data_IF_577073387138
#
_entry.id   IF_577073387138
#
_cell.length_a   1.000
_cell.length_b   1.000
_cell.length_c   1.000
_cell.angle_alpha   90.00
_cell.angle_beta   90.00
_cell.angle_gamma   90.00
#
_symmetry.space_group_name_H-M   'P 1'
#
loop_
_entity.id
_entity.type
_entity.pdbx_description
1 polymer ?
#
# COMPACT_ATOMS: atom_id res chain seq x y z
N UNK A 1 -54.51 66.96 50.29
CA UNK A 1 -53.46 66.89 51.08
C UNK A 1 -52.93 65.35 51.38
N UNK A 2 -51.81 65.26 50.46
CA UNK A 2 -50.67 63.78 50.42
C UNK A 2 -51.51 62.61 49.27
N UNK A 3 -50.80 62.24 48.29
CA UNK A 3 -50.69 61.31 47.59
C UNK A 3 -49.06 60.76 48.31
N UNK A 4 -48.93 59.39 48.38
CA UNK A 4 -47.95 59.00 48.90
C UNK A 4 -47.59 57.42 48.63
N UNK A 5 -47.26 57.09 47.33
CA UNK A 5 -46.74 55.61 46.59
C UNK A 5 -46.34 54.73 47.46
N UNK A 6 -46.13 53.69 47.32
CA UNK A 6 -45.82 52.23 47.59
C UNK A 6 -44.48 51.93 47.42
N UNK A 7 -44.21 51.21 48.72
CA UNK A 7 -42.63 50.45 48.78
C UNK A 7 -42.67 48.87 48.28
N UNK A 8 -42.39 48.59 47.43
CA UNK A 8 -42.07 47.28 46.95
C UNK A 8 -40.70 47.41 47.42
N UNK A 9 -40.13 46.47 48.52
CA UNK A 9 -39.13 45.85 49.39
C UNK A 9 -38.84 44.53 48.57
N UNK A 10 -38.12 44.28 47.27
CA UNK A 10 -37.56 43.31 46.85
C UNK A 10 -36.46 43.03 47.88
N UNK A 11 -36.80 42.21 48.69
CA UNK A 11 -35.93 41.18 49.14
C UNK A 11 -34.83 40.45 48.61
N UNK A 12 -34.28 40.59 48.15
CA UNK A 12 -33.00 39.85 47.50
C UNK A 12 -32.79 38.69 48.73
N UNK A 13 -32.96 37.42 48.55
CA UNK A 13 -32.93 36.64 49.95
C UNK A 13 -31.59 35.86 49.00
N UNK A 14 -30.59 36.49 50.37
CA UNK A 14 -29.34 36.36 49.85
C UNK A 14 -28.60 35.31 50.60
N UNK A 15 -29.14 33.61 50.25
CA UNK A 15 -29.26 32.53 50.41
C UNK A 15 -27.42 32.38 50.45
N UNK A 16 -26.58 32.23 51.23
CA UNK A 16 -25.77 32.00 50.50
C UNK A 16 -25.20 30.04 50.41
N UNK A 17 -24.62 29.42 49.80
CA UNK A 17 -24.44 27.99 49.57
C UNK A 17 -23.99 27.55 50.04
N UNK A 18 -24.71 26.35 50.61
CA UNK A 18 -24.27 25.69 51.85
C UNK A 18 -22.83 24.87 51.30
N UNK A 19 -22.01 24.43 52.13
CA UNK A 19 -20.63 23.96 51.99
C UNK A 19 -21.16 22.32 51.27
N UNK A 20 -21.79 22.06 51.30
CA UNK A 20 -22.53 20.90 50.49
C UNK A 20 -22.58 20.70 49.56
N UNK A 21 -23.16 22.01 49.07
CA UNK A 21 -23.95 21.91 47.69
C UNK A 21 -22.31 22.34 46.61
N UNK A 22 -21.70 22.66 47.41
CA UNK A 22 -20.51 23.22 46.67
C UNK A 22 -19.46 22.13 46.45
N UNK A 23 -19.61 21.33 47.07
CA UNK A 23 -18.75 20.03 47.07
C UNK A 23 -19.45 18.87 46.29
N UNK A 24 -20.91 18.88 46.36
CA UNK A 24 -21.69 18.32 44.71
C UNK A 24 -21.24 18.52 44.02
N UNK A 25 -21.74 19.80 43.79
CA UNK A 25 -20.90 20.51 42.28
C UNK A 25 -19.82 20.47 41.77
N UNK A 26 -18.47 20.31 43.16
CA UNK A 26 -17.21 19.83 42.39
C UNK A 26 -17.19 18.29 41.53
N UNK A 27 -17.51 17.35 42.19
CA UNK A 27 -18.40 16.23 41.97
C UNK A 27 -18.41 16.06 41.13
N UNK A 28 -19.74 16.66 40.45
CA UNK A 28 -20.24 16.41 39.17
C UNK A 28 -19.72 17.03 38.07
N UNK A 29 -18.69 18.23 38.19
CA UNK A 29 -18.23 18.72 37.27
C UNK A 29 -16.46 17.99 37.08
N UNK A 30 -15.92 17.14 38.46
CA UNK A 30 -15.27 16.04 38.06
C UNK A 30 -15.61 14.76 37.31
N UNK A 31 -16.85 14.54 37.34
CA UNK A 31 -17.63 13.31 37.11
C UNK A 31 -17.66 13.66 35.18
N UNK A 32 -18.15 14.80 34.89
CA UNK A 32 -18.14 15.57 33.06
C UNK A 32 -17.06 15.40 32.90
N UNK A 33 -15.86 15.90 33.71
CA UNK A 33 -14.54 16.21 32.77
C UNK A 33 -13.76 14.83 32.49
N UNK A 34 -14.53 13.91 33.30
CA UNK A 34 -13.76 12.60 33.48
C UNK A 34 -14.27 11.97 32.04
N UNK A 35 -15.67 12.20 32.06
CA UNK A 35 -16.69 11.62 30.68
C UNK A 35 -16.38 12.22 29.25
N UNK A 36 -16.18 13.44 29.32
CA UNK A 36 -15.39 14.43 28.12
C UNK A 36 -14.07 14.26 27.76
N UNK A 37 -12.81 13.58 28.59
CA UNK A 37 -12.14 13.34 28.55
C UNK A 37 -11.62 12.30 27.86
N UNK A 38 -12.81 10.53 28.43
CA UNK A 38 -12.69 9.84 27.80
C UNK A 38 -13.08 9.61 25.95
N UNK A 39 -14.27 10.51 26.10
CA UNK A 39 -15.08 11.24 24.44
C UNK A 39 -14.17 11.29 23.51
N UNK A 40 -13.28 12.49 24.00
CA UNK A 40 -11.92 12.86 23.04
C UNK A 40 -10.71 11.80 23.16
N UNK A 41 -10.63 11.09 23.53
CA UNK A 41 -9.86 10.53 23.07
C UNK A 41 -10.69 9.30 22.54
N UNK A 42 -11.88 8.60 22.29
CA UNK A 42 -12.38 7.65 21.62
C UNK A 42 -12.67 8.66 20.11
N UNK A 43 -13.13 9.93 19.98
CA UNK A 43 -12.51 10.46 18.52
C UNK A 43 -11.53 11.04 18.29
N UNK A 44 -10.74 10.87 18.87
CA UNK A 44 -9.26 10.89 18.30
C UNK A 44 -8.91 9.79 17.79
N UNK A 45 -8.80 8.14 18.32
CA UNK A 45 -8.40 7.02 17.84
C UNK A 45 -9.37 7.14 16.90
N UNK A 46 -10.48 7.18 16.70
CA UNK A 46 -11.61 7.10 15.52
C UNK A 46 -10.87 7.76 14.47
N UNK A 47 -10.41 8.82 14.64
CA UNK A 47 -9.98 9.63 13.71
C UNK A 47 -8.82 8.99 12.83
N UNK A 48 -7.79 8.82 13.74
CA UNK A 48 -6.22 7.68 13.77
C UNK A 48 -6.55 6.37 12.64
N UNK A 49 -7.30 5.75 13.18
CA UNK A 49 -8.05 4.52 12.24
C UNK A 49 -8.45 4.56 11.25
N UNK A 50 -9.26 5.90 10.76
CA UNK A 50 -10.06 5.78 9.38
C UNK A 50 -8.57 6.50 8.68
N UNK A 51 -8.13 7.84 9.45
CA UNK A 51 -6.81 8.04 8.54
C UNK A 51 -5.66 7.01 7.71
N UNK A 52 -5.63 6.43 9.20
CA UNK A 52 -4.57 4.96 8.36
C UNK A 52 -5.52 4.21 7.16
N UNK A 53 -6.16 3.91 7.33
CA UNK A 53 -7.14 2.92 6.48
C UNK A 53 -7.13 4.36 4.89
N UNK A 54 -7.33 5.10 5.31
CA UNK A 54 -7.37 6.23 3.93
C UNK A 54 -6.00 6.21 3.10
N UNK A 55 -5.02 6.14 3.69
CA UNK A 55 -3.46 6.52 3.62
C UNK A 55 -3.34 4.77 2.71
N UNK A 56 -3.86 3.88 3.23
CA UNK A 56 -3.19 2.34 2.53
C UNK A 56 -4.77 2.40 1.59
N UNK A 57 -5.71 2.64 1.42
CA UNK A 57 -6.78 2.68 0.45
C UNK A 57 -5.89 3.29 -1.26
N UNK A 58 -5.66 4.57 -0.31
CA UNK A 58 -4.65 5.61 -1.46
C UNK A 58 -3.72 5.12 -1.94
N UNK A 59 -2.89 4.42 -1.06
CA UNK A 59 -1.53 4.04 -1.39
C UNK A 59 -1.77 3.07 -2.59
N UNK A 60 -2.44 2.18 -2.28
CA UNK A 60 -2.85 0.87 -3.24
C UNK A 60 -3.21 1.35 -4.39
N UNK A 61 -4.20 2.53 -4.35
CA UNK A 61 -4.45 2.31 -5.51
C UNK A 61 -3.42 3.89 -6.50
N UNK A 62 -2.64 4.17 -5.60
CA UNK A 62 -1.94 4.79 -6.57
C UNK A 62 -0.69 4.29 -6.87
N UNK A 63 -0.26 2.84 -6.17
CA UNK A 63 0.34 1.90 -6.77
C UNK A 63 -0.02 1.49 -8.18
N UNK A 64 -1.04 0.99 -8.23
CA UNK A 64 -1.41 0.21 -9.13
C UNK A 64 -1.65 1.65 -10.49
N UNK A 65 -1.99 2.46 -10.71
CA UNK A 65 -2.12 3.50 -12.05
C UNK A 65 -1.45 3.89 -12.00
N UNK A 66 0.39 4.11 -10.94
CA UNK A 66 1.83 4.39 -11.29
C UNK A 66 1.90 2.84 -12.16
N UNK A 67 1.94 1.84 -11.63
CA UNK A 67 2.29 0.56 -12.59
C UNK A 67 1.68 0.32 -13.61
N UNK A 68 0.39 0.81 -13.90
CA UNK A 68 -0.23 1.03 -15.14
C UNK A 68 0.11 1.79 -15.97
N UNK A 69 0.70 3.04 -15.06
CA UNK A 69 0.67 4.31 -16.28
C UNK A 69 2.98 3.76 -16.90
N UNK A 70 3.15 3.08 -16.30
CA UNK A 70 4.26 2.50 -15.77
C UNK A 70 4.52 1.30 -17.15
N UNK A 71 3.54 0.31 -17.07
CA UNK A 71 3.48 -0.72 -17.71
C UNK A 71 3.49 -0.40 -19.17
N UNK A 72 2.53 0.72 -19.70
CA UNK A 72 1.57 1.86 -20.78
C UNK A 72 3.66 2.12 -21.80
N UNK A 73 4.51 2.14 -20.81
CA UNK A 73 5.53 2.84 -21.78
C UNK A 73 6.80 1.87 -21.50
N UNK A 74 6.54 0.44 -21.09
CA UNK A 74 7.75 -0.42 -21.03
C UNK A 74 8.33 -0.98 -22.05
N UNK A 75 9.50 -1.18 -21.66
CA UNK A 75 10.45 -1.53 -23.55
C UNK A 75 10.86 -3.30 -22.96
N UNK A 76 11.22 -3.96 -23.99
CA UNK A 76 11.88 -5.27 -23.74
C UNK A 76 13.39 -4.98 -23.18
N UNK A 77 13.82 -3.84 -23.31
CA UNK A 77 15.38 -4.22 -22.77
C UNK A 77 15.48 -2.52 -22.32
N UNK A 78 16.50 -1.86 -21.45
CA UNK A 78 17.19 -0.78 -21.18
C UNK A 78 17.89 -0.42 -22.17
N UNK A 79 18.17 1.14 -22.07
CA UNK A 79 19.71 1.49 -22.39
C UNK A 79 20.95 0.45 -23.03
N UNK A 80 21.54 0.20 -21.72
CA UNK A 80 22.74 -1.03 -21.54
C UNK A 80 21.89 -2.17 -21.74
N UNK A 81 21.04 -2.47 -22.76
CA UNK A 81 20.94 -4.07 -23.31
C UNK A 81 20.29 -5.08 -22.07
N UNK A 82 20.43 -4.47 -20.70
CA UNK A 82 19.65 -4.93 -19.85
C UNK A 82 18.22 -5.83 -19.87
N UNK A 83 17.74 -6.42 -19.27
CA UNK A 83 15.77 -6.72 -19.44
C UNK A 83 15.21 -5.69 -18.35
N UNK A 84 14.23 -5.26 -19.79
CA UNK A 84 13.46 -3.77 -18.94
C UNK A 84 12.18 -4.32 -18.08
N UNK A 85 11.53 -5.40 -18.15
CA UNK A 85 10.67 -5.93 -17.31
C UNK A 85 11.46 -7.28 -16.32
N UNK A 86 11.56 -6.98 -14.96
CA UNK A 86 12.52 -8.33 -14.28
C UNK A 86 11.46 -8.31 -13.04
N UNK A 87 11.19 -9.44 -12.89
CA UNK A 87 10.33 -9.32 -11.54
C UNK A 87 10.16 -10.81 -10.94
N UNK A 88 9.41 -11.23 -9.63
CA UNK A 88 8.89 -12.29 -8.86
C UNK A 88 7.53 -12.32 -8.67
N UNK A 89 6.86 -12.96 -7.61
CA UNK A 89 6.01 -12.66 -6.95
C UNK A 89 5.73 -11.31 -6.51
N UNK A 90 6.85 -10.81 -5.71
CA UNK A 90 6.45 -10.15 -4.67
C UNK A 90 7.27 -8.75 -4.96
N UNK A 91 8.35 -8.51 -5.89
CA UNK A 91 9.36 -7.41 -6.39
C UNK A 91 9.07 -7.36 -8.13
N UNK A 92 9.17 -6.13 -8.76
CA UNK A 92 8.80 -5.94 -9.81
C UNK A 92 9.48 -4.77 -10.51
N UNK A 93 10.44 -4.49 -11.36
CA UNK A 93 11.03 -3.56 -11.72
C UNK A 93 10.91 -3.44 -13.31
N UNK A 94 10.51 -2.07 -13.51
CA UNK A 94 9.70 -1.45 -15.26
C UNK A 94 10.27 -0.87 -15.61
N UNK A 95 11.41 -1.12 -16.41
CA UNK A 95 12.12 0.05 -17.91
C UNK A 95 11.07 0.29 -18.72
N UNK A 96 11.26 1.62 -18.82
CA UNK A 96 10.55 1.76 -20.42
C UNK A 96 10.54 3.59 -20.57
N UNK A 97 10.30 3.86 -22.14
CA UNK A 97 10.32 5.15 -22.90
C UNK A 97 9.63 6.24 -22.09
N UNK A 98 10.16 6.80 -21.15
CA UNK A 98 9.08 7.84 -20.32
C UNK A 98 10.45 8.63 -19.77
N UNK A 99 10.05 10.46 -20.02
CA UNK A 99 10.63 11.49 -19.39
C UNK A 99 10.34 11.10 -17.55
N UNK A 100 11.29 11.36 -17.29
CA UNK A 100 11.67 11.35 -15.96
C UNK A 100 11.51 13.04 -15.29
N UNK A 101 10.31 12.99 -14.52
CA UNK A 101 9.91 14.20 -14.50
C UNK A 101 11.22 15.21 -13.20
N UNK A 102 11.85 13.84 -12.28
CA UNK A 102 12.59 14.00 -11.18
C UNK A 102 14.02 14.51 -11.99
N UNK A 103 13.96 13.98 -13.37
CA UNK A 103 15.28 14.93 -13.75
C UNK A 103 14.94 16.63 -14.20
N UNK A 104 13.58 16.69 -14.49
CA UNK A 104 13.50 18.20 -15.34
C UNK A 104 14.06 19.50 -14.37
N UNK A 105 14.56 18.63 -13.03
CA UNK A 105 14.90 20.19 -11.56
C UNK A 105 16.37 20.23 -11.46
N UNK A 106 17.13 18.88 -12.37
CA UNK A 106 18.49 19.03 -12.47
C UNK A 106 18.94 19.57 -13.60
N UNK A 107 19.77 20.42 -14.31
CA UNK A 107 20.51 20.51 -15.32
C UNK A 107 20.97 19.15 -16.42
N UNK A 108 20.63 18.64 -16.43
CA UNK A 108 20.93 17.27 -17.22
C UNK A 108 20.44 17.81 -18.57
N UNK A 109 21.24 17.52 -19.69
CA UNK A 109 20.75 17.46 -20.96
C UNK A 109 19.86 16.55 -20.99
N UNK A 110 18.47 17.17 -21.43
CA UNK A 110 17.56 16.24 -22.15
C UNK A 110 17.49 15.42 -23.32
N UNK A 111 17.95 14.29 -23.40
CA UNK A 111 18.51 13.48 -25.14
C UNK A 111 17.23 13.25 -24.55
N UNK A 112 15.98 12.94 -25.82
CA UNK A 112 14.99 12.41 -25.47
C UNK A 112 15.14 10.85 -25.76
N UNK A 113 16.21 10.69 -26.26
CA UNK A 113 16.37 9.05 -26.66
C UNK A 113 17.08 8.46 -25.45
N UNK A 114 17.39 9.11 -24.21
CA UNK A 114 18.39 8.20 -23.33
C UNK A 114 18.15 8.63 -21.80
N UNK A 115 16.63 9.11 -22.04
CA UNK A 115 15.44 9.38 -20.88
C UNK A 115 14.56 7.88 -20.50
N UNK A 116 15.29 6.72 -20.21
CA UNK A 116 14.21 5.72 -19.70
C UNK A 116 14.88 5.63 -18.26
N UNK A 117 13.67 6.13 -17.65
CA UNK A 117 13.96 5.62 -16.29
C UNK A 117 13.58 4.05 -15.77
N UNK A 118 13.67 3.41 -14.56
CA UNK A 118 13.01 2.76 -13.92
C UNK A 118 12.08 2.99 -13.04
N UNK A 119 11.08 1.76 -12.67
CA UNK A 119 10.26 1.94 -11.25
C UNK A 119 10.33 0.65 -10.95
N UNK A 120 10.86 0.53 -9.41
CA UNK A 120 10.82 -0.65 -9.05
C UNK A 120 9.98 -0.77 -7.57
N UNK A 121 9.16 -1.74 -7.75
CA UNK A 121 8.73 -1.76 -6.30
C UNK A 121 8.94 -2.84 -5.71
N UNK A 122 8.88 -2.83 -4.03
CA UNK A 122 9.56 -3.87 -3.35
C UNK A 122 8.97 -3.60 -1.72
N UNK A 123 8.50 -4.84 -1.24
CA UNK A 123 8.35 -4.87 -0.07
C UNK A 123 9.13 -4.66 0.72
N UNK A 124 8.69 -3.72 2.10
CA UNK A 124 9.93 -3.22 3.01
C UNK A 124 9.14 -3.21 4.41
N UNK A 125 9.68 -4.21 5.14
CA UNK A 125 8.70 -4.15 6.62
C UNK A 125 7.34 -4.86 6.43
N UNK A 126 6.45 -4.12 6.51
CA UNK A 126 5.02 -4.32 6.96
C UNK A 126 4.49 -3.38 5.54
N UNK A 127 5.26 -2.39 5.09
CA UNK A 127 4.80 -1.80 3.80
C UNK A 127 5.31 -2.20 2.21
N UNK A 128 4.85 -1.27 1.23
CA UNK A 128 5.11 -1.51 -0.20
C UNK A 128 6.08 -0.25 -0.61
N UNK A 129 7.26 -0.53 -0.87
CA UNK A 129 8.23 0.67 -1.42
C UNK A 129 8.16 0.62 -2.64
N UNK A 130 8.62 2.02 -3.42
CA UNK A 130 8.87 2.26 -4.31
C UNK A 130 10.33 2.75 -4.91
N UNK A 131 11.00 2.54 -6.04
CA UNK A 131 12.21 3.54 -6.05
C UNK A 131 12.32 3.81 -8.01
N UNK A 132 12.19 4.95 -7.99
CA UNK A 132 12.73 5.75 -9.91
C UNK A 132 13.79 5.54 -9.65
N UNK A 133 14.49 5.00 -10.69
CA UNK A 133 15.58 5.24 -11.29
C UNK A 133 16.96 4.85 -10.37
N UNK A 134 17.84 5.57 -10.17
CA UNK A 134 19.01 5.64 -8.62
C UNK A 134 18.68 6.05 -7.79
N UNK A 135 16.94 6.99 -7.33
CA UNK A 135 16.69 7.61 -6.31
C UNK A 135 16.87 6.64 -4.98
N UNK A 136 16.25 7.56 -3.93
CA UNK A 136 16.35 6.71 -2.72
C UNK A 136 14.58 6.21 -2.93
N UNK A 137 14.75 4.57 -2.37
CA UNK A 137 13.36 4.40 -1.77
C UNK A 137 12.40 5.04 -0.96
N UNK A 138 10.68 5.19 -1.67
CA UNK A 138 10.07 5.82 -0.54
C UNK A 138 8.79 4.72 -0.63
N UNK A 139 7.88 4.63 0.96
CA UNK A 139 6.94 4.02 1.29
C UNK A 139 5.58 4.55 0.26
N UNK A 140 5.58 4.02 -0.17
CA UNK A 140 3.87 4.09 -1.21
C UNK A 140 2.75 3.16 -0.26
N UNK A 141 2.46 1.75 0.37
CA UNK A 141 1.76 1.69 0.87
C UNK A 141 2.22 1.35 2.44
N UNK A 142 2.12 2.30 3.78
CA UNK A 142 2.37 1.96 5.08
C UNK A 142 2.41 0.68 5.73
N UNK A 143 1.20 -0.25 5.19
CA UNK A 143 0.88 -1.53 5.80
C UNK A 143 0.30 -2.09 4.52
N UNK A 144 0.75 -3.45 3.98
CA UNK A 144 0.48 -4.05 3.05
C UNK A 144 0.85 -5.78 3.90
N UNK A 145 -0.32 -6.57 3.72
CA UNK A 145 -0.08 -7.77 4.26
C UNK A 145 1.04 -8.51 3.24
N UNK A 146 0.03 -8.93 1.54
CA UNK A 146 1.20 -8.98 0.49
C UNK A 146 0.46 -8.27 -0.60
N UNK A 147 1.28 -8.48 -1.05
CA UNK A 147 1.40 -7.93 -2.75
C UNK A 147 1.62 -9.20 -3.42
N UNK A 148 1.43 -9.37 -4.42
CA UNK A 148 1.54 -10.44 -5.57
C UNK A 148 1.68 -9.62 -7.21
N UNK A 149 2.45 -10.21 -7.79
CA UNK A 149 2.98 -10.25 -9.42
C UNK A 149 2.74 -11.75 -10.05
N UNK A 150 1.96 -11.65 -10.87
CA UNK A 150 2.23 -12.74 -12.12
C UNK A 150 2.30 -12.01 -13.70
N UNK A 151 2.32 -12.95 -14.01
CA UNK A 151 3.40 -12.44 -15.69
C UNK A 151 2.53 -13.56 -16.81
N UNK A 152 2.03 -12.98 -17.83
CA UNK A 152 1.49 -13.35 -18.97
C UNK A 152 1.70 -14.26 -20.20
N UNK A 153 2.54 -14.75 -20.64
CA UNK A 153 2.92 -14.63 -21.72
C UNK A 153 2.34 -14.99 -23.08
N UNK A 154 1.17 -14.84 -23.12
CA UNK A 154 -0.01 -15.16 -23.66
C UNK A 154 -0.87 -16.16 -24.09
N UNK A 155 -0.45 -17.38 -23.34
CA UNK A 155 -1.04 -18.89 -23.24
C UNK A 155 -1.47 -19.15 -21.68
N UNK A 156 -0.46 -18.45 -20.52
CA UNK A 156 -0.31 -18.92 -19.43
C UNK A 156 0.23 -18.10 -18.52
N UNK A 157 -0.09 -18.30 -16.74
CA UNK A 157 0.44 -16.98 -16.55
C UNK A 157 1.38 -18.05 -15.22
N UNK A 158 2.45 -17.35 -15.13
CA UNK A 158 3.82 -17.27 -14.35
C UNK A 158 4.01 -15.97 -13.61
N UNK A 159 4.99 -16.57 -12.29
CA UNK A 159 5.12 -16.16 -10.86
C UNK A 159 6.65 -16.00 -11.39
N UNK A 160 7.24 -15.60 -12.48
CA UNK A 160 8.57 -14.57 -12.76
C UNK A 160 8.75 -14.44 -13.89
N UNK A 161 9.41 -13.34 -14.11
CA UNK A 161 9.60 -13.04 -15.57
C UNK A 161 10.87 -12.08 -15.79
N UNK A 162 11.41 -12.55 -17.30
CA UNK A 162 12.67 -11.69 -17.70
C UNK A 162 12.67 -11.37 -18.54
N UNK A 163 12.28 -9.84 -19.18
CA UNK A 163 11.83 -9.47 -20.86
C UNK A 163 13.10 -9.99 -21.75
N UNK A 164 14.52 -10.06 -20.76
CA UNK A 164 15.94 -10.25 -21.98
C UNK A 164 15.54 -11.53 -22.38
N UNK A 165 15.01 -12.60 -21.50
CA UNK A 165 14.71 -13.93 -22.18
C UNK A 165 13.08 -14.12 -22.40
N UNK A 166 12.32 -13.54 -22.27
CA UNK A 166 11.04 -13.92 -23.05
C UNK A 166 10.53 -13.17 -23.50
N UNK A 167 11.03 -11.52 -23.67
CA UNK A 167 9.95 -10.69 -24.27
C UNK A 167 9.18 -9.94 -23.43
N UNK A 168 8.66 -9.15 -23.89
CA UNK A 168 7.31 -8.53 -22.98
C UNK A 168 5.85 -9.39 -23.08
N UNK A 169 5.92 -9.49 -21.12
CA UNK A 169 4.66 -9.99 -20.93
C UNK A 169 3.64 -9.17 -21.66
N UNK A 170 2.36 -10.39 -22.20
CA UNK A 170 0.95 -10.06 -22.35
C UNK A 170 0.45 -9.01 -22.16
N UNK A 171 0.97 -9.46 -20.49
CA UNK A 171 -0.18 -9.06 -19.47
C UNK A 171 0.77 -8.97 -18.32
N UNK A 172 0.47 -8.24 -16.93
CA UNK A 172 0.96 -8.51 -15.60
C UNK A 172 -0.64 -8.02 -14.77
N UNK A 173 -0.84 -9.21 -13.89
CA UNK A 173 -1.54 -9.45 -13.09
C UNK A 173 -0.76 -8.47 -11.58
N UNK A 174 -1.54 -7.69 -10.72
CA UNK A 174 -0.90 -7.14 -9.59
C UNK A 174 -1.93 -7.44 -8.30
N UNK A 175 -1.87 -7.69 -7.51
CA UNK A 175 -2.91 -8.37 -6.29
C UNK A 175 -2.25 -7.79 -4.77
N UNK A 176 -3.25 -7.23 -4.15
CA UNK A 176 -2.81 -6.57 -2.95
C UNK A 176 -3.77 -7.22 -1.76
N UNK A 177 -3.19 -7.53 -0.66
CA UNK A 177 -4.00 -8.03 0.46
C UNK A 177 -3.04 -7.19 1.60
N UNK A 178 -4.41 -6.17 2.09
CA UNK A 178 -4.34 -5.21 2.69
C UNK A 178 -4.79 -5.66 4.41
N UNK A 179 -5.94 -6.87 4.22
CA UNK A 179 -6.36 -7.08 5.44
C UNK A 179 -5.59 -8.20 6.37
N UNK A 180 -5.38 -8.43 7.71
CA UNK A 180 -4.55 -9.51 8.03
C UNK A 180 -4.98 -11.25 7.51
N UNK A 181 -3.71 -11.57 7.40
CA UNK A 181 -4.36 -13.06 6.68
C UNK A 181 -4.09 -14.01 7.95
N UNK A 182 -5.18 -14.76 8.14
CA UNK A 182 -4.95 -16.10 9.21
C UNK A 182 -3.71 -16.80 9.17
N UNK A 183 -3.43 -17.48 9.83
CA UNK A 183 -1.60 -17.49 10.40
C UNK A 183 -1.62 -19.17 9.65
N UNK A 184 -2.46 -19.90 9.93
CA UNK A 184 -2.31 -21.41 9.12
C UNK A 184 -2.72 -21.15 7.88
N UNK A 185 -3.11 -20.00 7.12
CA UNK A 185 -3.68 -19.97 5.68
C UNK A 185 -2.24 -19.22 4.63
N UNK A 186 -1.25 -18.96 5.78
CA UNK A 186 -0.17 -18.14 5.11
C UNK A 186 0.56 -18.81 3.63
N UNK A 187 0.27 -18.25 2.59
CA UNK A 187 1.16 -18.82 1.54
C UNK A 187 2.54 -18.52 1.26
N UNK A 188 3.16 -19.40 0.77
CA UNK A 188 4.77 -19.84 1.60
C UNK A 188 5.72 -18.54 0.49
N UNK A 189 4.76 -18.05 -0.67
CA UNK A 189 5.81 -17.30 -1.03
C UNK A 189 5.77 -15.69 -0.38
N UNK A 190 4.45 -15.65 0.39
CA UNK A 190 4.77 -14.09 1.33
C UNK A 190 6.05 -14.09 2.31
N UNK A 191 6.41 -13.19 2.39
CA UNK A 191 7.44 -12.62 3.08
C UNK A 191 7.04 -13.42 4.63
N UNK A 192 8.34 -13.56 5.46
CA UNK A 192 7.97 -13.73 6.66
C UNK A 192 7.72 -12.51 7.69
N UNK A 193 5.93 -12.61 8.42
CA UNK A 193 5.82 -11.67 9.05
C UNK A 193 7.76 -11.00 10.19
N UNK A 194 7.67 -9.31 10.17
CA UNK A 194 8.43 -9.00 11.38
C UNK A 194 7.86 -9.11 12.44
N UNK A 195 8.20 -10.49 12.99
CA UNK A 195 8.05 -10.52 14.23
C UNK A 195 8.90 -9.78 14.57
N UNK A 196 8.68 -8.66 15.16
CA UNK A 196 9.45 -7.82 16.66
C UNK A 196 9.33 -9.22 17.84
N UNK A 197 10.22 -9.89 18.29
CA UNK A 197 10.15 -10.74 19.04
C UNK A 197 9.45 -9.26 20.64
N UNK A 198 8.49 -10.04 20.94
CA UNK A 198 7.77 -8.94 21.81
C UNK A 198 8.33 -9.77 23.01
N UNK A 199 9.57 -9.13 23.62
CA UNK A 199 10.63 -9.33 24.83
C UNK A 199 9.66 -9.22 26.11
N UNK A 200 8.29 -10.20 25.99
CA UNK A 200 7.87 -9.78 27.51
C UNK A 200 8.67 -10.26 28.45
N UNK A 201 9.91 -9.91 28.48
CA UNK A 201 10.57 -10.54 29.57
C UNK A 201 11.15 -9.50 30.73
N UNK A 202 10.37 -7.98 30.67
CA UNK A 202 11.10 -7.40 31.23
C UNK A 202 9.59 -6.29 31.39
N UNK A 203 8.72 -6.12 32.06
CA UNK A 203 7.77 -5.87 33.17
C UNK A 203 7.48 -6.82 34.51
N UNK A 204 7.70 -6.80 35.08
CA UNK A 204 7.10 -7.95 36.47
C UNK A 204 5.88 -6.72 36.81
N UNK A 205 4.74 -6.93 36.26
CA UNK A 205 3.49 -6.82 36.54
C UNK A 205 2.92 -7.86 37.03
N UNK A 206 3.58 -7.31 38.42
CA UNK A 206 2.94 -8.27 39.80
C UNK A 206 1.65 -8.33 40.38
N UNK A 207 0.40 -8.00 39.45
CA UNK A 207 -0.89 -8.18 40.08
C UNK A 207 -2.56 -8.35 39.21
N UNK A 208 -1.86 -9.14 37.74
CA UNK A 208 -2.97 -9.78 37.28
C UNK A 208 -2.87 -10.96 36.75
N UNK A 209 -3.08 -11.72 38.41
CA UNK A 209 -3.37 -13.38 38.30
C UNK A 209 -4.98 -13.57 38.11
N UNK A 210 -5.48 -12.74 38.36
CA UNK A 210 -6.86 -12.61 38.30
C UNK A 210 -7.84 -12.22 36.87
N UNK A 211 -6.76 -11.69 35.93
CA UNK A 211 -7.76 -11.47 34.75
C UNK A 211 -6.91 -12.94 33.90
N UNK A 212 -6.06 -13.38 33.90
CA UNK A 212 -6.16 -14.81 32.69
C UNK A 212 -7.46 -15.83 33.16
N UNK A 213 -8.11 -15.87 33.91
CA UNK A 213 -9.31 -16.39 33.69
C UNK A 213 -10.43 -16.27 33.20
N UNK A 214 -10.22 -14.97 32.91
CA UNK A 214 -11.03 -14.34 31.71
C UNK A 214 -10.79 -14.20 30.18
N UNK A 215 -9.79 -14.55 29.90
CA UNK A 215 -9.15 -14.79 29.03
C UNK A 215 -8.91 -16.11 28.02
N UNK A 216 -9.09 -17.23 29.20
CA UNK A 216 -9.35 -18.52 28.83
C UNK A 216 -10.53 -19.10 28.54
N UNK A 217 -11.60 -18.32 28.86
CA UNK A 217 -13.07 -18.92 28.08
C UNK A 217 -13.41 -17.86 26.69
N UNK A 218 -13.18 -18.74 25.63
CA UNK A 218 -13.98 -18.23 24.41
C UNK A 218 -13.11 -18.64 23.57
N UNK A 219 -11.93 -19.02 23.58
CA UNK A 219 -11.27 -18.97 21.98
C UNK A 219 -12.34 -20.21 21.51
N UNK A 220 -12.74 -20.04 20.82
CA UNK A 220 -13.96 -20.36 19.49
C UNK A 220 -12.56 -21.14 18.86
N UNK A 221 -12.89 -22.11 19.02
CA UNK A 221 -11.93 -23.70 18.01
C UNK A 221 -12.73 -23.72 16.49
N UNK A 222 -12.86 -22.47 15.94
CA UNK A 222 -13.32 -22.08 14.31
C UNK A 222 -12.57 -23.44 13.71
N UNK A 223 -12.84 -24.45 14.03
CA UNK A 223 -12.71 -25.99 12.87
C UNK A 223 -13.52 -24.95 11.67
N UNK A 224 -12.53 -24.51 10.72
CA UNK A 224 -12.94 -24.02 9.09
C UNK A 224 -12.95 -25.12 8.59
N UNK A 225 -13.11 -25.68 7.59
CA UNK A 225 -12.64 -27.16 6.78
C UNK A 225 -11.24 -26.48 5.86
N UNK A 226 -10.66 -27.17 6.02
CA UNK A 226 -9.58 -27.53 4.96
C UNK A 226 -9.83 -27.44 3.55
N UNK A 227 -10.09 -26.32 2.93
CA UNK A 227 -9.74 -25.65 1.68
C UNK A 227 -8.58 -24.56 1.54
N UNK A 228 -7.79 -25.10 0.71
CA UNK A 228 -6.44 -23.70 1.28
C UNK A 228 -6.60 -22.97 0.18
N UNK A 229 -8.07 -22.06 0.45
CA UNK A 229 -8.05 -20.79 -0.41
C UNK A 229 -7.63 -19.71 0.42
N UNK A 230 -6.26 -19.44 -0.46
CA UNK A 230 -5.91 -17.86 -0.27
C UNK A 230 -7.38 -16.96 -0.39
N UNK A 231 -7.01 -16.08 0.55
CA UNK A 231 -8.05 -15.00 0.72
C UNK A 231 -7.91 -14.40 -0.55
N UNK A 232 -9.51 -13.75 -1.27
CA UNK A 232 -9.58 -12.96 -2.14
C UNK A 232 -8.80 -11.77 -1.94
N UNK A 233 -8.25 -10.98 -3.04
CA UNK A 233 -7.41 -9.84 -2.80
C UNK A 233 -8.32 -8.91 -2.83
N UNK A 234 -8.02 -7.71 -1.66
CA UNK A 234 -8.48 -6.90 -1.29
C UNK A 234 -8.75 -6.00 -2.88
N UNK A 235 -7.44 -5.64 -3.54
CA UNK A 235 -7.50 -5.40 -4.83
C UNK A 235 -6.85 -5.92 -5.76
N UNK A 236 -7.27 -6.14 -6.88
CA UNK A 236 -6.48 -6.76 -7.89
C UNK A 236 -6.85 -6.24 -9.81
N UNK A 237 -5.47 -5.94 -10.57
CA UNK A 237 -5.31 -5.08 -11.65
C UNK A 237 -4.81 -6.04 -12.14
N UNK A 238 -5.49 -6.64 -13.69
CA UNK A 238 -4.72 -6.97 -14.71
C UNK A 238 -4.52 -5.86 -15.83
N UNK A 239 -3.37 -5.83 -16.23
CA UNK A 239 -2.60 -4.47 -16.92
C UNK A 239 -2.29 -5.56 -18.37
N UNK A 240 -2.78 -5.32 -19.10
CA UNK A 240 -2.13 -5.37 -20.71
C UNK A 240 -1.27 -4.54 -21.07
N UNK A 241 0.12 -5.23 -21.98
CA UNK A 241 1.14 -4.39 -22.50
C UNK A 241 1.07 -4.53 -23.68
N UNK A 242 1.06 -3.14 -24.46
CA UNK A 242 0.73 -3.21 -26.12
C UNK A 242 1.82 -3.30 -26.57
N UNK A 243 1.64 -4.87 -27.51
CA UNK A 243 2.99 -5.05 -28.09
C UNK A 243 3.98 -5.89 -27.79
N UNK A 244 3.45 -6.74 -26.78
CA UNK A 244 4.13 -8.18 -26.17
C UNK A 244 5.78 -8.66 -27.43
N UNK A 245 5.40 -8.63 -28.60
CA UNK A 245 6.27 -9.36 -29.69
C UNK A 245 7.12 -8.18 -30.15
N UNK A 246 8.07 -7.66 -29.64
CA UNK A 246 9.31 -7.06 -30.23
C UNK A 246 10.46 -8.60 -29.82
N UNK A 247 10.21 -9.68 -30.28
CA UNK A 247 10.81 -10.82 -30.82
C UNK A 247 11.25 -10.74 -32.49
N UNK A 248 12.24 -9.77 -32.49
CA UNK A 248 13.24 -10.61 -33.79
C UNK A 248 12.91 -10.62 -35.25
N UNK A 249 12.27 -9.81 -36.01
CA UNK A 249 12.17 -10.17 -37.31
C UNK A 249 13.52 -10.14 -37.64
N UNK A 250 14.22 -11.59 -37.97
CA UNK A 250 15.27 -11.78 -38.45
C UNK A 250 15.30 -10.83 -40.39
N UNK A 251 16.14 -9.97 -40.44
CA UNK A 251 15.98 -9.98 -41.61
C UNK A 251 16.90 -10.48 -43.17
N UNK A 252 16.88 -11.79 -42.55
CA UNK A 252 17.49 -12.89 -43.39
C UNK A 252 16.75 -13.23 -44.69
N UNK A 253 15.83 -13.06 -44.65
CA UNK A 253 15.01 -13.32 -45.59
C UNK A 253 14.25 -12.02 -46.74
N UNK A 254 15.28 -11.10 -46.60
CA UNK A 254 14.86 -9.94 -48.05
C UNK A 254 15.75 -10.84 -48.82
N UNK A 255 14.56 -11.54 -50.42
CA UNK A 255 15.19 -12.07 -51.25
C UNK A 255 16.64 -12.01 -51.90
N UNK A 256 17.10 -12.96 -52.38
CA UNK A 256 18.34 -13.05 -53.36
C UNK A 256 18.07 -11.92 -54.41
N UNK A 257 18.26 -11.53 -54.76
CA UNK A 257 18.15 -10.49 -56.21
C UNK A 257 18.59 -11.60 -57.26
N UNK A 258 17.85 -11.58 -58.31
CA UNK A 258 17.87 -12.42 -59.34
C UNK A 258 19.59 -12.60 -59.94
N UNK A 259 20.49 -13.19 -59.64
CA UNK A 259 21.80 -13.25 -60.91
C UNK A 259 21.76 -13.64 -62.06
N UNK A 260 21.41 -12.45 -62.80
CA UNK A 260 21.51 -13.06 -64.16
C UNK A 260 22.45 -12.48 -64.92
N UNK A 261 23.75 -13.66 -65.44
CA UNK A 261 24.70 -13.72 -65.84
C UNK A 261 25.01 -13.32 -67.35
N UNK A 262 26.45 -12.96 -67.64
CA UNK A 262 26.82 -12.27 -68.82
C UNK A 262 26.78 -13.53 -70.02
N UNK A 263 25.87 -12.92 -70.65
CA UNK A 263 26.00 -12.81 -72.46
C UNK A 263 26.43 -12.57 -73.66
N UNK A 264 27.75 -12.95 -73.75
CA UNK A 264 28.34 -12.46 -74.35
C UNK A 264 27.67 -12.72 -75.94
N UNK A 265 28.52 -12.04 -77.11
CA UNK A 265 29.02 -12.21 -78.84
C UNK A 265 27.84 -11.73 -79.36
N UNK A 266 28.01 -10.92 -80.47
CA UNK A 266 27.38 -11.09 -81.76
C UNK A 266 27.64 -9.33 -82.32
#
# INVERSE_FOLDING_TARGET
MIHTTGRIRGGRDRRGFTLLETLVAIGFILAIIMVAGNLLDDLSDSRRRTRDRLEEIEGSTLMLDLLAARLSVATSADAAGASGIVGDRISLRVTGSGVMLSRLTQDASLSPLVDRGSLEFEPQGDGLAIREGEGPWTMLIPRVTAIRFRYHDGDDWRDSWDSGQDGLPAAVEAAIWSRPWPDDARASWMPAPMTDPIDFADESFDGMAEFADFLESDTIESEVAADDEIPPPDRIRIMSILDPNSATVNPSEAGEPPSDGPGGGG
#
